data_IF_861765684481
#
_entry.id   IF_861765684481
#
_cell.length_a   1.000
_cell.length_b   1.000
_cell.length_c   1.000
_cell.angle_alpha   90.00
_cell.angle_beta   90.00
_cell.angle_gamma   90.00
#
_symmetry.space_group_name_H-M   'P 1'
#
loop_
_entity.id
_entity.type
_entity.pdbx_description
1 polymer ?
#
# COMPACT_ATOMS: atom_id res chain seq x y z
N UNK A 1 -8.88 22.41 12.18
CA UNK A 1 -7.35 22.56 12.42
C UNK A 1 -6.80 21.49 11.81
N UNK A 2 -6.08 21.66 10.43
CA UNK A 2 -5.63 20.31 9.89
C UNK A 2 -4.74 19.65 10.76
N UNK A 3 -4.50 18.54 10.59
CA UNK A 3 -3.71 17.70 11.94
C UNK A 3 -2.86 17.33 10.95
N UNK A 4 -1.55 17.38 12.07
CA UNK A 4 -0.43 16.93 11.12
C UNK A 4 0.07 15.07 11.54
N UNK A 5 1.07 14.55 10.14
CA UNK A 5 1.07 13.35 10.36
C UNK A 5 2.60 12.89 11.18
N UNK A 6 2.70 12.02 11.59
CA UNK A 6 4.41 11.68 11.30
C UNK A 6 4.81 10.39 10.94
N UNK A 7 5.69 10.63 9.70
CA UNK A 7 6.39 9.65 9.04
C UNK A 7 7.64 9.00 8.98
N UNK A 8 7.66 8.01 9.34
CA UNK A 8 8.92 7.26 9.32
C UNK A 8 9.76 7.12 8.07
N UNK A 9 10.51 7.79 7.71
CA UNK A 9 11.29 7.45 6.65
C UNK A 9 13.19 6.78 6.41
N UNK A 10 13.48 6.39 7.26
CA UNK A 10 14.87 5.76 7.10
C UNK A 10 15.33 5.17 8.64
N UNK A 11 15.76 4.20 8.38
CA UNK A 11 16.43 3.49 9.65
C UNK A 11 17.75 3.34 9.83
N UNK A 12 19.18 3.70 10.53
CA UNK A 12 20.28 3.79 10.48
C UNK A 12 21.20 4.17 11.52
N UNK A 13 22.33 3.06 11.30
CA UNK A 13 23.13 3.73 12.82
C UNK A 13 23.65 4.79 12.20
N UNK A 14 23.89 5.46 11.24
CA UNK A 14 24.79 6.53 11.03
C UNK A 14 23.37 7.32 9.55
N UNK A 15 23.14 8.32 10.01
CA UNK A 15 22.55 9.29 8.59
C UNK A 15 22.81 10.22 8.56
N UNK A 16 22.81 11.03 7.39
CA UNK A 16 23.56 12.34 6.97
C UNK A 16 22.20 13.16 6.53
N UNK A 17 21.98 14.00 6.55
CA UNK A 17 20.94 14.89 6.17
C UNK A 17 21.51 16.59 5.99
N UNK A 18 21.17 17.35 5.03
CA UNK A 18 21.11 19.03 5.20
C UNK A 18 20.00 19.12 5.25
N UNK A 19 19.84 20.61 6.09
CA UNK A 19 18.33 21.10 6.35
C UNK A 19 19.19 22.65 5.15
N UNK A 20 18.12 22.45 4.42
CA UNK A 20 18.54 23.22 3.55
C UNK A 20 18.15 24.79 3.57
N UNK A 21 17.21 25.30 4.60
CA UNK A 21 17.31 26.77 4.91
C UNK A 21 16.85 26.39 6.34
N UNK A 22 16.95 27.77 7.17
CA UNK A 22 17.23 27.50 8.62
C UNK A 22 16.04 27.28 9.20
N UNK A 23 16.24 26.06 10.22
CA UNK A 23 15.86 25.38 11.44
C UNK A 23 16.06 25.98 13.04
N UNK A 24 15.23 25.62 13.76
CA UNK A 24 15.45 25.89 15.19
C UNK A 24 15.64 25.02 16.01
N UNK A 25 16.63 24.17 16.47
CA UNK A 25 17.63 22.93 17.54
C UNK A 25 17.33 24.30 18.82
N UNK A 26 16.00 23.41 19.69
CA UNK A 26 16.30 24.51 21.10
C UNK A 26 16.29 25.95 21.21
N UNK A 27 15.89 26.34 20.01
CA UNK A 27 15.70 27.51 19.93
C UNK A 27 16.75 28.53 19.12
N UNK A 28 18.14 27.88 18.49
CA UNK A 28 19.07 28.12 17.88
C UNK A 28 18.79 27.78 16.58
N UNK A 29 19.40 28.85 15.75
CA UNK A 29 19.16 28.72 14.23
C UNK A 29 20.22 27.00 13.97
N UNK A 30 20.06 26.49 13.11
CA UNK A 30 20.49 25.18 12.54
C UNK A 30 20.59 25.28 11.21
N UNK A 31 21.56 25.06 10.46
CA UNK A 31 20.84 24.85 8.35
C UNK A 31 22.53 23.83 7.93
N UNK A 32 22.13 23.64 6.79
CA UNK A 32 23.88 23.20 5.87
C UNK A 32 23.36 21.58 6.27
N UNK A 33 24.88 20.97 6.12
CA UNK A 33 24.94 19.56 6.25
C UNK A 33 25.22 19.03 7.73
N UNK A 34 24.57 17.91 8.20
CA UNK A 34 24.53 17.49 9.52
C UNK A 34 24.61 15.80 8.65
N UNK A 35 25.55 15.50 10.21
CA UNK A 35 25.68 13.64 10.73
C UNK A 35 25.15 13.30 11.94
N UNK A 36 24.39 12.40 12.11
CA UNK A 36 23.98 11.49 12.93
C UNK A 36 24.37 10.51 13.54
N UNK A 37 25.24 9.60 14.45
CA UNK A 37 25.68 8.62 14.62
C UNK A 37 24.95 8.04 15.73
N UNK A 38 24.71 6.52 16.10
CA UNK A 38 24.10 5.89 17.25
C UNK A 38 24.77 5.32 17.65
N UNK A 39 25.05 5.71 18.81
CA UNK A 39 25.97 5.11 20.09
C UNK A 39 25.43 4.94 21.32
N UNK A 40 25.61 3.74 21.95
CA UNK A 40 25.48 3.14 23.52
C UNK A 40 23.87 3.69 23.70
N UNK A 41 23.10 3.57 23.13
CA UNK A 41 21.54 3.96 23.15
C UNK A 41 21.79 5.18 22.99
N UNK A 42 22.25 6.31 22.42
CA UNK A 42 21.94 8.09 22.25
C UNK A 42 22.22 8.19 20.80
N UNK A 43 21.67 8.97 20.37
CA UNK A 43 22.22 9.89 19.04
C UNK A 43 23.07 10.83 19.39
N UNK A 44 24.45 10.59 18.72
CA UNK A 44 25.39 11.57 18.91
C UNK A 44 25.75 12.47 17.64
N UNK A 45 25.27 13.56 17.82
CA UNK A 45 25.53 14.73 16.88
C UNK A 45 26.47 15.84 17.43
N UNK A 46 27.45 16.55 17.12
CA UNK A 46 28.38 18.00 17.28
C UNK A 46 29.05 17.37 18.50
N UNK A 47 29.53 15.96 18.49
CA UNK A 47 30.07 15.24 19.82
C UNK A 47 29.28 15.48 21.40
N UNK A 48 27.92 15.60 20.69
CA UNK A 48 26.83 15.28 22.24
C UNK A 48 26.36 14.24 22.30
N UNK A 49 25.63 13.59 23.22
CA UNK A 49 24.77 12.86 23.05
C UNK A 49 23.57 13.04 23.70
N UNK A 50 22.15 12.71 22.28
CA UNK A 50 21.07 13.11 23.24
C UNK A 50 19.97 11.97 22.74
N UNK A 51 18.86 11.82 23.69
CA UNK A 51 18.00 10.82 22.83
C UNK A 51 17.11 10.75 22.21
N UNK A 52 16.73 11.96 21.44
CA UNK A 52 15.95 12.42 20.35
C UNK A 52 16.36 14.03 20.27
N UNK A 53 16.42 14.05 18.56
CA UNK A 53 16.81 15.83 17.90
C UNK A 53 15.24 16.45 17.27
N UNK A 54 15.34 17.47 17.54
CA UNK A 54 13.98 17.65 17.01
C UNK A 54 14.22 19.17 16.31
N UNK A 55 14.06 19.24 14.43
CA UNK A 55 14.46 20.53 13.84
C UNK A 55 13.14 20.93 13.26
N UNK A 56 12.84 22.14 13.88
CA UNK A 56 11.57 22.60 13.17
C UNK A 56 12.10 23.70 12.35
N UNK A 57 11.18 23.82 11.48
CA UNK A 57 11.44 24.71 10.36
C UNK A 57 11.11 26.18 10.65
N UNK A 58 12.03 26.97 10.54
CA UNK A 58 11.80 28.46 10.75
C UNK A 58 10.97 29.20 9.90
N UNK A 59 10.57 28.41 8.63
CA UNK A 59 9.41 28.91 7.68
C UNK A 59 8.80 28.08 6.88
N UNK A 60 7.39 28.10 6.62
CA UNK A 60 6.89 26.70 6.14
C UNK A 60 6.99 26.27 4.67
N UNK A 61 7.58 26.96 4.24
CA UNK A 61 8.45 26.35 2.75
C UNK A 61 9.67 25.70 3.17
N UNK A 62 10.08 26.07 4.29
CA UNK A 62 11.77 25.62 4.60
C UNK A 62 11.62 23.57 4.58
N UNK A 63 12.66 23.54 3.82
CA UNK A 63 12.76 21.50 3.60
C UNK A 63 14.61 20.94 4.34
N UNK A 64 14.19 19.56 4.48
CA UNK A 64 15.52 19.30 4.59
C UNK A 64 15.30 17.90 3.70
N UNK A 65 16.82 17.29 2.97
CA UNK A 65 17.13 16.33 2.29
C UNK A 65 17.43 15.71 3.53
N UNK A 66 17.11 14.59 3.16
CA UNK A 66 17.98 12.92 3.58
C UNK A 66 18.67 12.11 2.42
N UNK A 67 19.79 11.87 3.22
CA UNK A 67 21.04 11.23 2.41
C UNK A 67 20.32 9.40 2.16
N UNK A 68 20.88 8.90 0.87
CA UNK A 68 20.74 7.25 0.76
C UNK A 68 19.51 6.88 0.88
N UNK A 69 18.19 7.64 1.20
CA UNK A 69 16.63 6.73 1.67
C UNK A 69 16.62 5.48 0.55
N UNK A 70 16.81 4.69 1.54
CA UNK A 70 16.11 3.31 0.85
C UNK A 70 14.97 3.30 -0.06
N UNK A 71 14.86 3.29 -1.19
CA UNK A 71 12.82 3.31 -1.99
C UNK A 71 12.97 1.85 -2.46
N UNK A 72 11.91 1.25 -2.31
CA UNK A 72 11.13 0.08 -3.29
C UNK A 72 12.08 -1.24 -2.66
N UNK A 73 11.99 -1.00 -1.09
CA UNK A 73 12.60 -2.27 -0.32
C UNK A 73 11.83 -3.34 -0.61
N UNK A 74 12.51 -4.76 -1.09
CA UNK A 74 12.40 -5.74 -1.05
C UNK A 74 11.75 -6.02 -2.25
N UNK A 75 12.00 -5.07 -3.67
CA UNK A 75 11.14 -5.07 -4.98
C UNK A 75 12.96 -4.88 -5.78
N UNK A 76 12.61 -5.38 -6.97
CA UNK A 76 13.87 -5.64 -8.09
C UNK A 76 14.47 -3.95 -8.45
N UNK A 77 13.47 -3.19 -8.26
CA UNK A 77 14.12 -1.88 -8.51
C UNK A 77 14.61 -1.11 -6.85
N UNK A 78 14.87 -1.64 -6.26
CA UNK A 78 15.42 -1.12 -4.87
C UNK A 78 16.31 -0.76 -5.20
N UNK A 79 16.50 0.99 -4.72
CA UNK A 79 17.52 1.85 -4.64
C UNK A 79 17.85 2.54 -3.99
N UNK A 80 19.14 3.69 -3.74
CA UNK A 80 18.93 4.85 -2.62
C UNK A 80 18.77 6.15 -3.56
N UNK A 81 18.33 6.94 -2.87
CA UNK A 81 18.21 7.99 -3.49
C UNK A 81 18.10 9.43 -2.15
N UNK A 82 18.64 10.17 -2.39
CA UNK A 82 18.78 11.52 -1.77
C UNK A 82 17.47 11.93 -1.94
N UNK A 83 16.71 12.67 -0.87
CA UNK A 83 15.28 12.65 -0.87
C UNK A 83 15.00 14.11 -0.08
N UNK A 84 14.65 15.01 -0.72
CA UNK A 84 13.92 16.04 0.15
C UNK A 84 12.43 16.44 0.81
N UNK A 85 12.39 16.54 1.96
CA UNK A 85 11.21 16.91 2.72
C UNK A 85 10.76 18.48 3.13
N UNK A 86 9.99 18.73 3.35
CA UNK A 86 8.84 20.11 3.82
C UNK A 86 8.81 19.46 5.41
N UNK A 87 8.42 20.41 6.33
CA UNK A 87 7.64 20.31 7.64
C UNK A 87 9.30 19.94 8.57
N UNK A 88 9.04 19.53 9.88
CA UNK A 88 10.15 19.15 10.81
C UNK A 88 10.41 17.77 10.87
N UNK A 89 12.03 17.69 11.18
CA UNK A 89 12.81 16.82 11.24
C UNK A 89 13.15 15.96 12.84
N UNK A 90 12.25 14.75 13.11
CA UNK A 90 12.75 14.17 14.33
C UNK A 90 13.22 13.00 14.25
N UNK A 91 14.65 13.06 15.11
CA UNK A 91 15.10 11.84 14.59
C UNK A 91 15.17 11.36 16.55
N UNK A 92 15.09 9.95 16.48
CA UNK A 92 14.45 9.04 17.91
C UNK A 92 15.59 7.94 17.59
N UNK A 93 16.07 7.12 18.71
CA UNK A 93 16.58 6.08 18.55
C UNK A 93 15.14 4.93 19.09
N UNK A 94 15.70 3.72 17.93
CA UNK A 94 14.62 2.78 18.13
C UNK A 94 15.84 1.32 17.09
N UNK A 95 15.73 0.05 18.10
CA UNK A 95 16.15 -0.91 17.88
C UNK A 95 17.54 -1.11 17.90
N UNK A 96 18.46 -0.09 18.57
CA UNK A 96 19.94 -0.01 17.92
C UNK A 96 19.90 0.80 16.84
N UNK A 97 19.38 1.86 16.44
CA UNK A 97 19.37 2.37 15.24
C UNK A 97 18.68 3.64 15.50
N UNK A 98 18.92 4.60 14.83
CA UNK A 98 18.83 6.17 14.32
C UNK A 98 17.76 6.09 13.18
N UNK A 99 16.06 6.64 13.69
CA UNK A 99 15.13 6.61 12.90
C UNK A 99 14.55 8.02 12.83
N UNK A 100 14.51 8.37 11.39
CA UNK A 100 14.43 9.28 11.14
C UNK A 100 12.54 9.70 10.60
N UNK A 101 12.10 10.63 10.99
CA UNK A 101 10.69 11.07 11.52
C UNK A 101 10.72 12.25 10.54
N UNK A 102 9.63 12.36 9.76
CA UNK A 102 9.07 13.74 8.99
C UNK A 102 8.02 14.03 9.75
N UNK A 103 7.66 15.30 10.33
CA UNK A 103 6.22 15.60 10.87
C UNK A 103 5.88 17.31 10.15
N UNK A 104 4.88 16.88 9.08
CA UNK A 104 3.97 17.45 8.34
C UNK A 104 2.82 17.74 8.22
N UNK A 105 2.09 18.57 7.85
CA UNK A 105 0.97 18.79 7.65
C UNK A 105 0.05 17.68 6.88
N UNK A 106 -1.25 17.22 7.09
CA UNK A 106 -2.02 16.26 5.96
C UNK A 106 -2.08 16.42 4.31
N UNK A 107 -2.51 18.01 4.52
CA UNK A 107 -2.56 17.97 3.17
C UNK A 107 -1.49 18.25 2.49
N UNK A 108 -0.15 18.45 2.98
CA UNK A 108 1.54 18.29 2.22
C UNK A 108 1.77 17.00 2.16
N UNK A 109 1.61 16.22 2.70
CA UNK A 109 1.79 14.69 2.99
C UNK A 109 1.01 14.23 1.98
N UNK A 110 -0.04 14.42 1.60
CA UNK A 110 -0.95 14.07 0.54
C UNK A 110 -0.95 14.28 -0.69
N UNK A 111 0.05 15.70 -1.03
CA UNK A 111 0.91 16.19 -2.37
C UNK A 111 2.18 15.17 -2.31
N UNK A 112 2.40 14.54 -1.53
CA UNK A 112 3.60 14.45 -1.79
C UNK A 112 3.32 12.13 -2.13
N UNK A 113 2.28 11.62 -1.66
CA UNK A 113 1.65 10.37 -1.55
C UNK A 113 0.90 10.32 -2.98
N UNK A 114 0.05 11.56 -3.54
CA UNK A 114 -0.28 12.01 -4.78
C UNK A 114 0.15 11.49 -6.04
N UNK A 115 1.49 12.65 -5.53
CA UNK A 115 2.69 12.40 -7.02
C UNK A 115 3.42 11.27 -6.44
N UNK A 116 3.72 10.45 -6.06
CA UNK A 116 4.74 9.46 -6.09
C UNK A 116 3.94 8.27 -6.02
N UNK A 117 2.19 7.96 -6.25
CA UNK A 117 1.48 6.96 -6.87
C UNK A 117 0.59 7.01 -8.27
N UNK A 118 0.55 8.39 -8.42
CA UNK A 118 -0.12 8.54 -9.45
C UNK A 118 0.59 9.27 -10.43
N UNK A 119 0.19 9.18 -12.07
CA UNK A 119 0.95 10.09 -12.98
C UNK A 119 0.45 11.38 -13.02
N UNK A 120 1.34 12.07 -13.30
CA UNK A 120 0.92 13.95 -13.61
C UNK A 120 -0.01 13.48 -14.99
N UNK A 121 -0.14 12.52 -15.11
CA UNK A 121 -1.53 12.54 -16.67
C UNK A 121 -2.62 12.22 -16.32
N UNK A 122 -3.06 11.89 -15.05
CA UNK A 122 -3.82 11.55 -14.17
C UNK A 122 -5.50 12.66 -13.99
N UNK A 123 -6.49 12.46 -14.65
CA UNK A 123 -7.32 13.34 -14.76
C UNK A 123 -7.67 13.96 -13.22
N UNK A 124 -7.79 15.26 -12.99
CA UNK A 124 -8.24 16.01 -12.13
C UNK A 124 -9.27 15.14 -10.60
N UNK A 125 -10.66 14.56 -11.65
CA UNK A 125 -11.72 13.80 -10.74
C UNK A 125 -10.80 12.13 -10.30
N UNK A 126 -9.78 11.78 -11.19
CA UNK A 126 -9.17 10.56 -10.41
C UNK A 126 -8.51 11.12 -9.03
N UNK A 127 -7.48 12.20 -9.23
CA UNK A 127 -6.56 12.63 -8.55
C UNK A 127 -7.16 12.91 -7.57
N UNK A 128 -8.82 13.95 -6.82
CA UNK A 128 -9.77 14.76 -6.21
C UNK A 128 -10.09 13.33 -5.06
N UNK A 129 -10.69 11.87 -6.11
CA UNK A 129 -11.03 10.78 -5.87
C UNK A 129 -10.26 10.24 -5.28
N UNK A 130 -8.67 10.35 -5.19
CA UNK A 130 -7.45 9.24 -4.54
C UNK A 130 -6.83 10.63 -3.67
N UNK A 131 -7.14 11.58 -3.27
CA UNK A 131 -7.11 12.91 -2.50
C UNK A 131 -7.66 12.37 -0.78
N UNK A 132 -9.28 12.27 -1.56
CA UNK A 132 -10.00 12.11 -0.48
C UNK A 132 -9.95 10.54 0.50
N UNK A 133 -9.81 9.36 -0.76
CA UNK A 133 -9.33 8.03 -0.10
C UNK A 133 -8.11 7.98 1.02
N UNK A 134 -6.73 8.83 0.10
CA UNK A 134 -5.78 8.52 0.69
C UNK A 134 -6.06 9.23 1.95
N UNK A 135 -6.47 10.23 1.98
CA UNK A 135 -6.85 11.27 3.68
C UNK A 135 -7.67 10.20 4.74
N UNK A 136 -8.66 10.03 3.86
CA UNK A 136 -9.55 9.15 5.06
C UNK A 136 -8.76 7.86 5.59
N UNK A 137 -8.04 7.24 4.80
CA UNK A 137 -6.93 6.05 4.48
C UNK A 137 -6.14 6.13 5.71
N UNK A 138 -5.34 7.09 6.04
CA UNK A 138 -4.24 7.84 6.60
C UNK A 138 -4.95 8.22 8.41
N UNK A 139 -6.28 8.81 8.26
CA UNK A 139 -6.71 9.73 9.61
C UNK A 139 -7.15 7.85 10.39
N UNK A 140 -8.20 7.20 9.41
CA UNK A 140 -8.72 6.55 9.96
C UNK A 140 -7.23 5.28 10.47
N UNK A 141 -6.15 5.10 9.76
CA UNK A 141 -5.12 4.23 10.94
C UNK A 141 -4.80 4.92 12.04
N UNK A 142 -4.41 6.74 12.02
CA UNK A 142 -3.88 7.35 13.14
C UNK A 142 -5.56 6.89 14.60
N UNK A 143 -6.73 6.88 14.02
CA UNK A 143 -7.18 7.13 14.72
C UNK A 143 -7.53 5.28 15.71
N UNK A 144 -7.26 4.73 14.24
CA UNK A 144 -6.69 2.74 14.90
C UNK A 144 -6.10 2.91 15.85
N UNK A 145 -4.37 3.42 16.03
CA UNK A 145 -3.68 2.97 16.40
C UNK A 145 -3.71 3.55 17.93
N UNK A 146 -4.41 4.68 17.65
CA UNK A 146 -4.70 5.46 19.32
C UNK A 146 -5.55 4.99 20.28
N UNK A 147 -6.93 3.97 19.53
CA UNK A 147 -7.59 3.37 20.16
C UNK A 147 -7.23 2.17 20.46
N UNK A 148 -6.10 1.24 19.72
CA UNK A 148 -5.28 0.42 20.51
C UNK A 148 -4.34 0.11 21.78
N UNK A 149 -3.63 1.39 21.12
CA UNK A 149 -2.64 2.09 22.26
C UNK A 149 -3.66 1.95 23.85
N UNK A 150 -5.03 2.84 23.53
CA UNK A 150 -5.17 2.48 24.34
C UNK A 150 -6.06 1.62 25.22
N UNK A 151 -6.30 0.87 24.75
CA UNK A 151 -6.84 -0.51 24.70
C UNK A 151 -5.83 -1.48 25.30
N UNK A 152 -4.48 -1.27 25.71
CA UNK A 152 -3.28 -1.93 25.56
C UNK A 152 -3.82 -3.74 24.90
N UNK A 153 -5.23 -3.97 24.21
CA UNK A 153 -5.05 -5.22 23.32
C UNK A 153 -3.63 -5.26 22.42
N UNK A 154 -3.29 -6.63 22.85
CA UNK A 154 -2.64 -7.32 22.34
C UNK A 154 -2.88 -8.34 21.04
N UNK A 155 -2.86 -7.38 19.97
CA UNK A 155 -3.34 -7.63 18.17
C UNK A 155 -2.25 -9.03 17.81
N UNK A 156 -3.19 -9.61 17.19
CA UNK A 156 -2.54 -11.12 16.71
C UNK A 156 -2.65 -11.06 15.17
N UNK A 157 -1.76 -11.22 14.50
CA UNK A 157 -1.56 -10.75 12.88
C UNK A 157 -1.09 -12.30 12.49
N UNK A 158 -1.23 -13.50 12.82
CA UNK A 158 -0.98 -14.49 12.26
C UNK A 158 -1.33 -15.63 13.86
N UNK A 159 -1.78 -16.75 12.81
CA UNK A 159 -1.95 -18.08 13.55
C UNK A 159 -0.72 -19.02 13.00
N UNK A 160 -0.29 -19.67 13.10
CA UNK A 160 1.03 -20.86 12.79
C UNK A 160 0.38 -21.84 14.13
N UNK A 161 0.31 -23.07 13.10
CA UNK A 161 -0.01 -24.47 13.31
C UNK A 161 0.98 -25.49 12.71
N UNK A 162 1.19 -26.80 13.02
CA UNK A 162 1.83 -27.75 12.42
C UNK A 162 1.34 -27.96 10.71
N UNK A 163 0.21 -27.54 10.43
CA UNK A 163 -0.48 -27.83 9.21
C UNK A 163 -0.99 -26.35 8.39
N UNK A 164 -0.83 -25.58 9.66
CA UNK A 164 -1.79 -24.28 8.77
C UNK A 164 -0.58 -22.86 9.31
N UNK A 165 -0.43 -22.21 7.97
CA UNK A 165 0.08 -20.54 8.40
C UNK A 165 -0.65 -19.64 7.95
N UNK A 166 -1.49 -18.72 8.92
CA UNK A 166 -2.44 -17.68 8.21
C UNK A 166 -1.71 -16.25 8.63
N UNK A 167 -1.14 -15.50 8.06
CA UNK A 167 -0.97 -14.42 8.24
C UNK A 167 -1.42 -13.28 7.47
N UNK A 168 -1.45 -11.87 8.09
CA UNK A 168 -2.10 -10.65 7.73
C UNK A 168 -1.06 -9.84 8.23
N UNK A 169 -1.23 -8.78 7.18
CA UNK A 169 -0.32 -7.90 7.39
C UNK A 169 -0.80 -6.55 7.35
N UNK A 170 -0.86 -6.36 8.59
CA UNK A 170 -1.73 -4.83 9.41
C UNK A 170 -0.31 -3.88 9.78
N UNK A 171 -1.04 -2.60 10.49
CA UNK A 171 0.05 -1.82 10.86
C UNK A 171 0.64 -2.04 12.24
N UNK A 172 0.65 -2.90 13.08
CA UNK A 172 1.33 -3.37 14.35
C UNK A 172 3.13 -2.84 14.42
N UNK A 173 3.53 -2.57 13.21
CA UNK A 173 5.18 -2.63 13.49
C UNK A 173 5.53 -0.87 13.67
N UNK A 174 4.64 0.27 13.73
CA UNK A 174 4.64 1.37 13.77
C UNK A 174 4.44 1.74 15.24
N UNK A 175 5.25 1.77 15.85
CA UNK A 175 4.72 2.57 17.91
C UNK A 175 5.30 3.96 17.95
N UNK A 176 6.44 4.53 17.28
CA UNK A 176 6.93 6.07 17.22
C UNK A 176 6.57 6.46 16.24
N UNK A 177 5.40 6.26 15.51
CA UNK A 177 4.98 7.46 14.32
C UNK A 177 3.98 6.46 13.23
N UNK A 178 3.48 7.74 12.99
CA UNK A 178 2.14 7.18 12.44
C UNK A 178 2.15 6.54 11.19
N UNK A 179 2.49 6.62 9.94
CA UNK A 179 2.78 5.99 8.81
C UNK A 179 4.54 5.92 8.48
N UNK A 180 4.88 4.94 8.19
CA UNK A 180 6.26 4.58 6.94
C UNK A 180 6.03 5.40 5.53
N UNK A 181 7.05 5.64 5.23
CA UNK A 181 6.87 6.07 3.61
C UNK A 181 7.02 5.48 2.48
N UNK A 182 7.29 3.80 3.13
CA UNK A 182 7.59 3.12 2.32
C UNK A 182 5.94 2.16 1.59
N UNK A 183 5.52 1.54 0.67
CA UNK A 183 4.38 0.85 0.28
C UNK A 183 4.14 -0.12 1.35
N UNK A 184 4.01 -0.63 1.96
CA UNK A 184 3.80 -0.79 3.37
C UNK A 184 2.23 -0.03 3.58
N UNK A 185 2.60 1.61 3.76
CA UNK A 185 1.86 2.20 4.18
C UNK A 185 1.03 3.19 3.05
N UNK A 186 1.91 4.13 2.74
CA UNK A 186 1.60 5.29 1.36
C UNK A 186 2.85 5.07 0.98
N UNK A 187 3.36 5.52 -0.48
CA UNK A 187 4.51 5.83 -0.84
C UNK A 187 4.71 6.95 -0.78
N UNK A 188 5.49 7.61 0.27
CA UNK A 188 5.81 8.77 0.26
C UNK A 188 7.28 9.31 -0.01
N UNK A 189 7.47 10.17 -0.54
CA UNK A 189 8.87 10.59 -0.99
C UNK A 189 9.20 11.94 -1.15
N UNK A 190 8.52 12.70 -0.29
CA UNK A 190 8.58 14.15 -0.11
C UNK A 190 8.30 14.91 -0.97
N UNK A 191 8.74 16.06 -1.56
CA UNK A 191 9.12 16.71 -2.33
C UNK A 191 9.71 16.59 -3.38
N UNK A 192 10.73 15.78 -3.56
CA UNK A 192 11.55 15.19 -5.00
C UNK A 192 11.26 14.93 -5.87
N UNK A 193 10.13 14.59 -5.93
CA UNK A 193 9.29 13.92 -7.13
C UNK A 193 8.02 15.30 -7.62
N UNK A 194 7.86 15.91 -6.88
CA UNK A 194 6.43 17.01 -6.92
C UNK A 194 7.20 17.74 -7.87
N UNK A 195 8.23 18.01 -9.09
CA UNK A 195 8.23 18.49 -10.06
C UNK A 195 7.77 18.67 -10.94
N UNK A 196 7.17 18.10 -11.41
CA UNK A 196 6.48 17.92 -12.99
C UNK A 196 4.89 18.05 -13.38
N UNK A 197 4.18 17.99 -12.06
CA UNK A 197 2.86 18.28 -12.13
C UNK A 197 2.02 18.69 -11.46
N UNK A 198 2.89 19.23 -10.07
CA UNK A 198 2.32 19.93 -9.01
C UNK A 198 1.33 20.33 -8.61
N UNK A 199 1.19 21.23 -9.58
CA UNK A 199 0.12 22.32 -9.40
C UNK A 199 -1.40 21.23 -10.02
N UNK A 200 -1.47 20.23 -10.47
CA UNK A 200 -2.65 19.69 -10.44
C UNK A 200 -3.11 19.05 -9.47
N UNK A 201 -2.22 18.47 -8.63
CA UNK A 201 -2.35 17.45 -7.55
C UNK A 201 -2.99 18.45 -6.57
N UNK A 202 -2.19 19.55 -6.29
CA UNK A 202 -2.29 20.92 -5.53
C UNK A 202 -3.54 21.41 -5.48
N UNK A 203 -3.86 21.16 -6.49
CA UNK A 203 -5.37 21.58 -7.06
C UNK A 203 -6.84 20.84 -6.56
N UNK A 204 -6.07 19.47 -6.82
CA UNK A 204 -7.05 18.26 -6.52
C UNK A 204 -7.17 18.17 -5.34
N UNK A 205 -6.13 18.52 -4.30
CA UNK A 205 -6.09 18.57 -3.07
C UNK A 205 -6.76 19.92 -2.38
N UNK A 206 -6.38 20.69 -2.98
CA UNK A 206 -7.16 22.22 -2.10
C UNK A 206 -8.80 22.07 -2.57
N UNK A 207 -9.43 21.58 -3.89
CA UNK A 207 -10.76 21.49 -3.90
C UNK A 207 -11.22 20.33 -3.09
N UNK A 208 -10.67 19.72 -2.76
CA UNK A 208 -10.97 18.31 -1.45
C UNK A 208 -10.63 18.49 -0.23
N UNK A 209 -9.70 19.59 0.04
CA UNK A 209 -9.56 19.89 1.30
C UNK A 209 -10.14 19.35 2.98
N UNK A 210 -9.61 18.70 3.51
CA UNK A 210 -10.33 18.22 4.87
C UNK A 210 -11.71 17.14 4.19
N UNK A 211 -11.70 17.10 3.19
CA UNK A 211 -12.48 15.89 2.77
C UNK A 211 -12.28 14.46 3.18
N UNK A 212 -13.31 13.42 3.87
CA UNK A 212 -12.93 12.14 4.10
C UNK A 212 -14.06 11.56 4.17
N UNK A 213 -13.54 10.07 3.92
CA UNK A 213 -15.09 8.54 3.68
C UNK A 213 -15.90 8.77 4.64
N UNK A 214 -16.51 8.75 5.50
CA UNK A 214 -17.27 8.13 7.03
C UNK A 214 -18.38 7.01 6.49
N UNK A 215 -18.65 6.25 7.43
CA UNK A 215 -19.59 5.23 7.43
C UNK A 215 -20.16 5.34 9.11
N UNK A 216 -21.11 5.11 9.58
CA UNK A 216 -21.76 4.98 10.92
C UNK A 216 -20.56 5.80 11.78
N UNK A 217 -20.48 7.18 11.33
CA UNK A 217 -19.86 8.15 12.18
C UNK A 217 -18.25 8.20 12.43
N UNK A 218 -17.49 7.09 11.81
CA UNK A 218 -16.19 6.86 12.25
C UNK A 218 -15.77 7.24 10.36
N UNK A 219 -14.16 7.72 10.43
CA UNK A 219 -13.93 7.75 8.70
C UNK A 219 -13.20 6.25 8.67
N UNK A 220 -13.48 6.04 7.44
CA UNK A 220 -13.84 4.64 7.00
C UNK A 220 -11.97 4.55 6.38
N UNK A 221 -11.61 3.20 6.39
CA UNK A 221 -10.68 2.60 6.11
C UNK A 221 -10.44 2.52 4.77
N UNK A 222 -10.21 3.29 3.89
CA UNK A 222 -10.71 3.43 2.54
C UNK A 222 -9.39 2.61 1.76
N UNK A 223 -9.51 1.29 1.66
CA UNK A 223 -9.03 0.78 1.02
C UNK A 223 -8.49 0.51 -0.50
N UNK A 224 -7.18 0.95 -1.37
CA UNK A 224 -7.43 1.18 -2.46
C UNK A 224 -6.43 0.21 -3.43
N UNK A 225 -6.25 -0.65 -4.89
CA UNK A 225 -5.31 -1.04 -5.00
C UNK A 225 -5.31 -0.80 -6.63
N UNK A 226 -4.73 -1.65 -7.77
CA UNK A 226 -4.14 -1.18 -8.85
C UNK A 226 -5.68 -1.71 -9.89
N UNK A 227 -5.73 -3.28 -9.66
CA UNK A 227 -6.93 -3.80 -10.62
C UNK A 227 -7.47 -4.64 -9.90
N UNK A 228 -9.29 -4.61 -9.35
CA UNK A 228 -9.89 -5.57 -9.03
C UNK A 228 -9.96 -6.66 -9.91
N UNK A 229 -9.34 -7.03 -11.60
CA UNK A 229 -9.71 -7.81 -11.91
C UNK A 229 -11.35 -8.25 -12.43
N UNK A 230 -11.96 -7.17 -12.29
CA UNK A 230 -13.64 -6.88 -12.59
C UNK A 230 -14.68 -7.19 -11.59
N UNK A 231 -14.21 -7.98 -10.18
CA UNK A 231 -14.93 -7.77 -8.69
C UNK A 231 -13.81 -6.91 -7.70
N UNK A 232 -14.35 -6.32 -7.12
CA UNK A 232 -14.05 -5.77 -5.61
C UNK A 232 -14.46 -6.87 -4.76
N UNK A 233 -12.88 -6.89 -3.53
CA UNK A 233 -13.23 -7.72 -2.34
C UNK A 233 -13.33 -7.29 -1.26
N UNK A 234 -14.01 -7.84 -0.22
CA UNK A 234 -14.30 -7.54 0.94
C UNK A 234 -13.10 -8.00 1.59
N UNK A 235 -13.11 -7.17 2.58
CA UNK A 235 -11.81 -6.72 3.53
C UNK A 235 -11.39 -7.81 4.42
N UNK A 236 -12.36 -8.50 4.97
CA UNK A 236 -11.76 -9.83 5.69
C UNK A 236 -11.26 -11.05 5.26
N UNK A 237 -11.35 -11.05 3.72
CA UNK A 237 -10.84 -11.77 2.93
C UNK A 237 -9.06 -11.66 2.86
N UNK A 238 -8.73 -10.64 3.28
CA UNK A 238 -7.42 -10.21 2.94
C UNK A 238 -6.59 -9.63 4.05
N UNK A 239 -7.21 -9.38 5.83
CA UNK A 239 -6.58 -8.98 6.58
C UNK A 239 -7.30 -9.45 7.76
N UNK A 240 -7.41 -8.99 8.94
CA UNK A 240 -8.61 -9.67 10.12
C UNK A 240 -9.97 -9.73 9.65
N UNK A 241 -10.44 -10.73 10.71
CA UNK A 241 -11.52 -10.97 9.60
C UNK A 241 -13.15 -10.17 10.66
N UNK A 242 -12.86 -8.74 10.05
CA UNK A 242 -13.64 -7.89 10.53
C UNK A 242 -14.29 -7.42 8.88
N UNK A 243 -15.90 -7.06 8.93
CA UNK A 243 -16.57 -6.95 7.94
C UNK A 243 -16.79 -5.29 7.95
N UNK A 244 -16.56 -4.67 7.03
CA UNK A 244 -17.18 -3.06 6.73
C UNK A 244 -18.02 -2.78 5.85
N UNK A 245 -19.15 -2.12 6.18
CA UNK A 245 -20.54 -2.04 5.34
C UNK A 245 -20.06 -1.57 3.94
N UNK A 246 -18.79 -0.27 4.04
CA UNK A 246 -18.24 0.50 2.83
C UNK A 246 -17.46 -0.64 1.68
N UNK A 247 -16.86 -1.34 2.73
CA UNK A 247 -16.00 -2.34 1.88
C UNK A 247 -16.58 -4.00 1.35
N UNK A 248 -17.52 -3.36 0.77
CA UNK A 248 -18.53 -4.94 -0.38
C UNK A 248 -18.27 -5.29 -1.39
N UNK A 249 -18.32 -6.69 -1.65
CA UNK A 249 -18.04 -7.13 -2.80
C UNK A 249 -18.94 -6.26 -4.07
N UNK A 250 -18.11 -5.65 -4.77
CA UNK A 250 -18.81 -4.75 -5.77
C UNK A 250 -18.37 -5.33 -7.69
N UNK A 251 -19.27 -4.84 -8.47
CA UNK A 251 -18.64 -5.44 -9.82
C UNK A 251 -18.48 -4.08 -9.68
N UNK A 252 -17.31 -3.75 -10.99
CA UNK A 252 -16.78 -2.70 -11.22
C UNK A 252 -16.93 -2.35 -12.66
N UNK A 253 -18.37 -2.13 -13.04
CA UNK A 253 -18.93 -1.23 -14.19
C UNK A 253 -20.42 -1.18 -13.78
N UNK A 254 -21.11 -0.26 -14.72
CA UNK A 254 -22.44 0.13 -14.25
C UNK A 254 -23.76 -1.03 -14.61
N UNK A 255 -23.20 -1.97 -14.84
CA UNK A 255 -24.39 -3.11 -15.06
C UNK A 255 -24.95 -3.25 -13.56
N UNK A 256 -26.78 -3.81 -13.87
CA UNK A 256 -26.71 -4.43 -13.18
C UNK A 256 -27.32 -5.74 -13.16
N UNK A 257 -25.98 -6.62 -14.01
CA UNK A 257 -26.10 -7.94 -13.71
C UNK A 257 -25.89 -8.13 -12.18
N UNK A 258 -25.96 -9.50 -12.16
CA UNK A 258 -26.00 -10.35 -10.84
C UNK A 258 -24.03 -10.81 -11.10
N UNK A 259 -24.08 -10.94 -9.82
CA UNK A 259 -22.38 -10.80 -9.40
C UNK A 259 -22.24 -12.29 -8.91
N UNK A 260 -21.44 -13.02 -10.04
CA UNK A 260 -21.56 -14.71 -9.47
C UNK A 260 -20.59 -14.99 -8.38
N UNK A 261 -21.38 -16.00 -7.76
CA UNK A 261 -20.05 -16.58 -6.76
C UNK A 261 -19.15 -17.09 -6.87
N UNK A 262 -18.21 -16.03 -6.60
CA UNK A 262 -16.64 -16.63 -6.90
C UNK A 262 -16.20 -17.32 -5.61
N UNK A 263 -16.90 -17.46 -4.57
CA UNK A 263 -16.25 -18.72 -3.59
C UNK A 263 -16.51 -19.71 -3.68
N UNK A 264 -16.97 -19.90 -4.94
CA UNK A 264 -17.24 -21.08 -5.52
C UNK A 264 -16.00 -21.34 -6.92
N UNK A 265 -15.03 -22.52 -6.63
CA UNK A 265 -14.15 -22.51 -7.42
C UNK A 265 -14.23 -22.81 -9.01
N UNK A 266 -15.63 -23.27 -9.19
CA UNK A 266 -16.19 -23.37 -10.78
C UNK A 266 -16.71 -22.14 -10.97
N UNK A 267 -17.37 -21.30 -10.35
CA UNK A 267 -17.35 -19.82 -10.97
C UNK A 267 -16.30 -18.72 -10.99
N UNK A 268 -15.58 -19.30 -10.15
CA UNK A 268 -13.71 -18.22 -9.90
C UNK A 268 -13.05 -18.71 -11.00
N UNK A 269 -13.09 -20.27 -11.61
CA UNK A 269 -12.51 -20.76 -12.83
C UNK A 269 -13.00 -20.19 -13.90
N UNK A 270 -14.08 -20.19 -14.19
CA UNK A 270 -15.36 -19.29 -14.77
C UNK A 270 -14.67 -18.11 -15.53
N UNK A 271 -15.00 -16.95 -14.27
CA UNK A 271 -13.90 -15.73 -14.47
C UNK A 271 -13.28 -15.39 -14.51
N UNK A 272 -11.92 -16.41 -13.94
CA UNK A 272 -10.68 -16.25 -14.54
C UNK A 272 -10.41 -15.84 -15.89
N UNK A 273 -10.84 -16.91 -16.56
CA UNK A 273 -10.29 -17.76 -17.42
C UNK A 273 -11.45 -17.14 -18.70
N UNK A 274 -11.95 -16.08 -18.47
CA UNK A 274 -12.90 -15.35 -19.41
C UNK A 274 -12.42 -13.73 -19.19
N UNK A 275 -12.96 -12.62 -19.95
CA UNK A 275 -12.75 -11.34 -19.92
C UNK A 275 -13.80 -10.48 -19.56
N UNK A 276 -14.73 -10.73 -18.47
CA UNK A 276 -15.91 -9.81 -18.12
C UNK A 276 -15.64 -8.79 -18.30
N UNK A 277 -16.62 -7.67 -19.47
CA UNK A 277 -16.91 -6.09 -19.11
C UNK A 277 -16.72 -5.65 -18.06
N UNK A 278 -16.02 -4.83 -17.78
CA UNK A 278 -15.82 -3.99 -16.32
C UNK A 278 -14.71 -2.28 -17.03
N UNK A 279 -15.09 -1.87 -15.50
CA UNK A 279 -14.14 -0.32 -15.91
C UNK A 279 -12.55 -0.76 -15.96
N UNK A 280 -12.22 -2.07 -15.44
CA UNK A 280 -10.33 -1.99 -15.23
C UNK A 280 -10.33 -3.11 -15.89
N UNK A 281 -11.09 -3.41 -17.51
CA UNK A 281 -10.88 -4.26 -18.20
C UNK A 281 -11.03 -3.08 -19.81
N UNK A 282 -9.41 -2.77 -19.56
CA UNK A 282 -8.23 -1.67 -20.44
C UNK A 282 -7.46 -1.73 -20.69
N UNK A 283 -6.79 -1.71 -21.84
CA UNK A 283 -5.45 -1.55 -22.52
C UNK A 283 -5.06 -0.45 -23.44
N UNK A 284 -6.27 0.33 -22.95
CA UNK A 284 -5.79 2.17 -23.38
C UNK A 284 -4.51 2.33 -22.77
N UNK A 285 -3.33 2.76 -23.30
CA UNK A 285 -1.57 3.10 -22.77
C UNK A 285 -2.14 4.59 -22.15
N UNK A 286 -3.07 5.17 -22.63
CA UNK A 286 -2.99 6.37 -21.80
C UNK A 286 -3.95 6.61 -20.74
N UNK A 287 -4.49 5.57 -20.34
CA UNK A 287 -5.24 5.24 -19.30
C UNK A 287 -4.64 4.73 -18.22
N UNK A 288 -4.07 3.79 -18.65
CA UNK A 288 -2.73 2.73 -18.02
C UNK A 288 -1.71 3.71 -17.50
N UNK A 289 -1.19 4.53 -18.12
CA UNK A 289 -0.16 5.30 -17.65
C UNK A 289 -0.71 6.64 -16.77
N UNK A 290 -1.69 6.97 -16.42
CA UNK A 290 -2.42 7.52 -15.37
C UNK A 290 -2.44 7.50 -14.02
N UNK A 291 -2.42 5.68 -13.96
CA UNK A 291 -2.03 4.44 -12.30
C UNK A 291 -0.67 3.87 -12.19
N UNK A 292 -0.40 4.41 -13.36
CA UNK A 292 1.46 3.44 -13.96
C UNK A 292 2.29 4.37 -13.65
N UNK A 293 3.31 3.83 -12.29
CA UNK A 293 4.97 4.31 -12.32
C UNK A 293 5.65 4.13 -13.58
N UNK A 294 6.13 4.84 -13.90
CA UNK A 294 7.64 4.18 -15.24
C UNK A 294 7.93 2.68 -14.98
N UNK A 295 8.04 2.46 -13.86
CA UNK A 295 8.79 0.97 -13.66
C UNK A 295 7.03 -0.46 -14.14
N UNK A 296 6.12 0.36 -13.53
CA UNK A 296 4.89 -0.65 -13.94
C UNK A 296 4.34 -0.64 -15.33
N UNK A 297 4.74 0.00 -16.42
CA UNK A 297 4.69 0.04 -17.53
C UNK A 297 5.81 -0.87 -18.51
N UNK A 298 6.10 -1.67 -18.43
CA UNK A 298 6.06 -2.91 -18.68
C UNK A 298 4.93 -3.96 -19.52
N UNK A 299 4.44 -4.20 -18.59
CA UNK A 299 3.03 -4.68 -19.05
C UNK A 299 1.59 -4.44 -18.71
N UNK A 300 0.82 -4.40 -19.81
CA UNK A 300 -0.97 -4.08 -19.74
C UNK A 300 -1.60 -4.98 -19.63
N UNK A 301 -1.00 -6.60 -18.38
CA UNK A 301 -1.70 -7.65 -18.10
C UNK A 301 -2.59 -6.89 -16.98
N UNK A 302 -3.14 -6.20 -16.55
CA UNK A 302 -3.71 -6.05 -15.07
C UNK A 302 -5.03 -6.93 -15.12
N UNK A 303 -5.50 -6.92 -16.24
CA UNK A 303 -6.68 -7.69 -16.21
C UNK A 303 -7.16 -9.13 -15.99
N UNK A 304 -5.75 -9.45 -16.46
CA UNK A 304 -5.81 -11.14 -16.52
C UNK A 304 -3.98 -11.03 -16.97
N UNK A 305 -3.54 -12.18 -16.40
CA UNK A 305 -2.15 -12.09 -16.33
C UNK A 305 -1.96 -13.85 -16.07
N UNK A 306 -0.97 -14.28 -16.82
CA UNK A 306 -0.57 -15.52 -16.61
C UNK A 306 0.97 -15.97 -16.15
N UNK A 307 1.42 -16.76 -15.03
CA UNK A 307 2.92 -16.73 -14.60
C UNK A 307 3.25 -18.33 -15.12
N UNK A 308 4.32 -19.24 -15.20
CA UNK A 308 4.71 -20.48 -15.46
C UNK A 308 5.99 -20.67 -14.55
N UNK A 309 6.09 -21.63 -13.80
CA UNK A 309 6.89 -21.99 -12.99
C UNK A 309 7.40 -23.33 -13.23
N UNK A 310 8.93 -23.90 -13.29
CA UNK A 310 9.24 -25.15 -13.19
C UNK A 310 8.85 -25.34 -11.57
N UNK A 311 8.81 -26.76 -11.73
CA UNK A 311 8.41 -27.68 -10.17
C UNK A 311 9.51 -26.68 -9.60
N UNK A 312 11.10 -27.38 -9.86
CA UNK A 312 12.19 -26.58 -9.30
C UNK A 312 12.32 -25.15 -8.23
N UNK A 313 11.74 -24.35 -9.80
CA UNK A 313 11.48 -22.85 -9.32
C UNK A 313 10.91 -22.44 -8.42
N UNK A 314 9.90 -22.91 -8.68
CA UNK A 314 8.55 -23.11 -7.73
C UNK A 314 8.67 -23.43 -5.99
N UNK A 315 9.29 -24.65 -5.89
CA UNK A 315 9.94 -25.04 -4.90
C UNK A 315 10.83 -24.50 -4.10
N UNK A 316 12.10 -24.14 -4.68
CA UNK A 316 13.02 -23.56 -4.22
C UNK A 316 12.77 -21.39 -3.84
N UNK A 317 12.04 -20.96 -4.65
CA UNK A 317 10.94 -19.85 -4.68
C UNK A 317 10.24 -19.61 -3.21
N UNK A 318 9.38 -20.98 -3.08
CA UNK A 318 8.83 -20.61 -2.07
C UNK A 318 9.22 -21.05 -0.53
N UNK A 319 10.27 -21.89 -0.56
CA UNK A 319 11.20 -21.99 0.32
C UNK A 319 11.96 -20.71 1.20
N UNK A 320 13.16 -19.84 -0.58
CA UNK A 320 13.00 -18.68 0.03
C UNK A 320 12.20 -17.57 0.68
N UNK A 321 10.95 -17.53 -0.02
CA UNK A 321 10.65 -16.69 0.56
C UNK A 321 9.42 -16.73 1.92
N UNK A 322 9.22 -17.83 1.82
CA UNK A 322 8.27 -18.09 3.04
C UNK A 322 9.10 -18.79 4.59
N UNK A 323 9.88 -19.48 4.20
CA UNK A 323 11.12 -20.33 5.20
C UNK A 323 10.81 -21.71 5.77
N UNK A 324 9.61 -22.14 4.76
CA UNK A 324 9.12 -23.44 4.42
C UNK A 324 9.65 -24.58 4.12
N UNK A 325 10.36 -25.58 4.24
CA UNK A 325 10.52 -26.36 3.36
C UNK A 325 9.98 -27.25 3.21
N UNK A 326 9.25 -27.20 1.47
CA UNK A 326 7.88 -28.00 1.44
C UNK A 326 8.79 -29.34 0.52
N UNK A 327 10.03 -29.00 0.62
CA UNK A 327 10.55 -29.93 -0.83
C UNK A 327 10.36 -29.78 -1.77
N UNK A 328 10.06 -30.94 -2.69
CA UNK A 328 9.30 -30.58 -4.26
C UNK A 328 7.79 -30.22 -3.41
N UNK A 329 7.37 -29.15 -4.51
CA UNK A 329 6.01 -29.03 -4.69
C UNK A 329 5.63 -29.86 -5.58
N UNK A 330 4.33 -30.59 -4.88
CA UNK A 330 3.76 -31.51 -5.43
C UNK A 330 2.45 -30.87 -6.24
N UNK A 331 1.37 -30.44 -5.46
CA UNK A 331 0.76 -29.53 -5.94
C UNK A 331 0.26 -28.13 -5.41
N UNK A 332 -0.68 -27.68 -5.86
CA UNK A 332 -1.06 -26.02 -4.93
C UNK A 332 -2.80 -26.08 -5.20
N UNK A 333 -3.08 -26.26 -4.00
CA UNK A 333 -4.97 -26.36 -4.21
C UNK A 333 -5.51 -25.59 -3.55
N UNK A 334 -6.21 -25.01 -4.26
CA UNK A 334 -7.33 -23.73 -3.89
C UNK A 334 -8.38 -24.28 -2.29
N UNK A 335 -8.07 -23.71 -1.13
CA UNK A 335 -9.26 -24.36 -0.29
C UNK A 335 -10.06 -23.41 -0.09
N UNK A 336 -10.14 -21.71 0.13
CA UNK A 336 -10.95 -20.76 0.37
C UNK A 336 -10.80 -19.71 -0.44
N UNK A 337 -11.62 -19.12 -1.27
CA UNK A 337 -12.06 -17.96 -1.99
C UNK A 337 -12.87 -16.53 -1.51
N UNK A 338 -12.21 -15.60 -1.50
CA UNK A 338 -13.06 -14.27 -1.10
C UNK A 338 -13.88 -13.94 -1.97
N UNK A 339 -15.12 -13.24 -2.44
CA UNK A 339 -16.13 -12.62 -3.23
C UNK A 339 -15.14 -12.42 -4.20
N UNK A 340 -14.38 -11.76 -4.59
CA UNK A 340 -13.65 -11.46 -6.01
C UNK A 340 -13.15 -12.80 -6.29
N UNK A 341 -12.97 -14.11 -6.02
CA UNK A 341 -12.24 -15.52 -6.70
C UNK A 341 -10.86 -15.09 -6.06
N UNK A 342 -10.16 -14.18 -5.75
CA UNK A 342 -8.86 -14.37 -4.48
C UNK A 342 -8.93 -15.44 -3.38
N UNK A 343 -7.81 -16.17 -3.27
CA UNK A 343 -7.58 -16.77 -2.50
C UNK A 343 -7.37 -16.52 -1.09
N UNK A 344 -8.22 -17.35 -0.39
CA UNK A 344 -7.79 -16.43 1.05
C UNK A 344 -7.21 -17.46 2.11
N UNK A 345 -7.30 -18.54 1.41
CA UNK A 345 -6.28 -19.84 1.91
C UNK A 345 -5.63 -20.93 1.02
N UNK A 346 -4.80 -20.61 0.50
CA UNK A 346 -3.95 -22.49 -0.19
C UNK A 346 -3.19 -23.62 0.50
N UNK A 347 -3.64 -24.64 -0.11
CA UNK A 347 -2.58 -25.91 0.27
C UNK A 347 -1.53 -26.05 -0.57
N UNK A 348 -0.17 -25.91 0.14
CA UNK A 348 0.99 -26.76 -0.72
C UNK A 348 1.31 -27.87 0.03
N UNK A 349 0.82 -28.73 -0.99
CA UNK A 349 1.72 -30.16 -1.20
C UNK A 349 2.85 -30.53 -1.41
N UNK A 350 3.83 -30.51 -0.86
CA UNK A 350 5.02 -30.51 -0.74
C UNK A 350 5.88 -31.98 -0.54
N UNK A 351 6.96 -32.98 -1.01
CA UNK A 351 7.82 -33.83 -0.41
C UNK A 351 8.28 -33.73 0.60
N UNK A 352 8.16 -32.97 1.67
CA UNK A 352 8.59 -32.64 3.14
C UNK A 352 7.34 -32.68 3.63
N UNK A 353 6.68 -31.64 3.27
CA UNK A 353 5.77 -30.89 4.25
C UNK A 353 4.47 -30.18 3.39
N UNK A 354 3.78 -30.14 3.98
CA UNK A 354 2.37 -29.68 3.07
C UNK A 354 2.17 -29.28 4.04
N UNK A 355 0.90 -27.82 3.82
CA UNK A 355 1.11 -26.94 4.54
C UNK A 355 0.06 -26.02 3.89
N UNK A 356 -1.35 -25.34 4.74
CA UNK A 356 -2.04 -24.41 4.31
C UNK A 356 -1.66 -23.09 4.57
N UNK A 357 -1.20 -21.84 3.73
CA UNK A 357 -0.98 -20.42 3.92
C UNK A 357 -2.38 -20.04 3.71
N UNK A 358 -2.42 -18.53 4.19
CA UNK A 358 -2.98 -17.64 3.61
C UNK A 358 -2.91 -16.10 4.95
N UNK A 359 -3.25 -15.13 4.63
CA UNK A 359 -4.21 -14.36 3.88
C UNK A 359 -3.45 -14.35 2.12
N UNK A 360 -4.35 -13.34 1.59
CA UNK A 360 -4.23 -13.21 0.01
C UNK A 360 -2.45 -12.24 -0.08
N UNK A 361 -1.90 -11.88 1.10
CA UNK A 361 -0.71 -11.81 1.17
C UNK A 361 0.26 -12.35 0.80
N UNK A 362 0.17 -13.16 1.91
CA UNK A 362 1.17 -14.04 2.61
C UNK A 362 0.61 -15.10 1.08
N UNK A 363 0.18 -15.44 0.67
CA UNK A 363 0.07 -16.49 -0.90
C UNK A 363 1.00 -15.65 -1.62
N UNK A 364 0.65 -14.36 -1.89
CA UNK A 364 0.91 -13.64 -3.50
C UNK A 364 2.82 -13.59 -3.15
N UNK A 365 3.21 -13.53 -1.53
CA UNK A 365 4.83 -13.36 -0.95
C UNK A 365 5.41 -14.69 -1.53
N UNK A 366 4.35 -15.68 -1.29
CA UNK A 366 5.48 -17.15 -1.22
C UNK A 366 5.77 -17.74 -2.47
N UNK A 367 5.14 -17.32 -3.20
CA UNK A 367 4.89 -17.74 -5.10
C UNK A 367 5.24 -16.33 -5.64
N UNK A 368 5.98 -15.50 -5.42
CA UNK A 368 6.59 -14.60 -5.99
C UNK A 368 8.21 -13.95 -5.49
N UNK A 369 8.88 -13.28 -6.41
CA UNK A 369 10.16 -12.92 -6.16
C UNK A 369 10.15 -11.46 -5.27
N UNK A 370 8.94 -11.01 -5.93
CA UNK A 370 8.32 -9.93 -4.83
C UNK A 370 6.92 -9.95 -4.39
N UNK A 371 5.96 -9.82 -5.18
CA UNK A 371 4.90 -10.07 -4.65
C UNK A 371 4.01 -10.63 -6.31
N UNK A 372 3.01 -11.82 -6.08
CA UNK A 372 2.61 -12.13 -7.22
C UNK A 372 1.51 -11.36 -7.37
N UNK A 373 0.75 -11.16 -8.90
CA UNK A 373 0.23 -9.99 -9.31
C UNK A 373 -1.24 -9.68 -8.01
N UNK A 374 -1.86 -11.22 -7.92
CA UNK A 374 -2.91 -11.22 -7.05
C UNK A 374 -3.20 -12.18 -6.22
N UNK A 375 -3.99 -12.94 -5.68
CA UNK A 375 -4.25 -14.16 -5.41
C UNK A 375 -5.96 -14.95 -5.90
N UNK A 376 -6.05 -13.86 -6.89
CA UNK A 376 -7.09 -14.52 -7.94
C UNK A 376 -6.80 -15.44 -9.04
N UNK A 377 -6.66 -16.64 -8.64
CA UNK A 377 -5.43 -17.70 -9.86
C UNK A 377 -5.75 -18.86 -9.64
N UNK A 378 -5.75 -19.60 -10.74
CA UNK A 378 -6.24 -20.90 -10.97
C UNK A 378 -4.84 -21.86 -11.26
N UNK A 379 -4.53 -22.94 -10.74
CA UNK A 379 -3.46 -24.00 -11.07
C UNK A 379 -3.84 -24.83 -12.20
N UNK A 380 -2.83 -24.90 -12.99
CA UNK A 380 -2.46 -26.06 -14.06
C UNK A 380 -1.17 -26.94 -14.07
N UNK A 381 -0.98 -27.91 -14.09
CA UNK A 381 -0.16 -28.46 -14.12
C UNK A 381 0.50 -29.27 -15.21
N UNK A 382 1.18 -28.85 -15.90
CA UNK A 382 1.23 -29.78 -17.00
C UNK A 382 2.91 -30.75 -17.05
N UNK A 383 3.45 -31.95 -17.25
CA UNK A 383 4.08 -32.18 -16.58
C UNK A 383 5.16 -31.90 -15.84
N UNK A 384 6.33 -30.60 -15.30
CA UNK A 384 7.17 -30.14 -14.37
C UNK A 384 6.28 -28.94 -14.27
N UNK A 385 6.09 -28.31 -14.82
CA UNK A 385 4.86 -26.76 -14.84
C UNK A 385 4.07 -26.81 -14.21
N UNK A 386 4.19 -25.74 -13.37
CA UNK A 386 2.96 -25.00 -12.77
C UNK A 386 2.35 -23.45 -13.38
N UNK A 387 1.64 -23.82 -14.06
CA UNK A 387 0.75 -22.47 -14.66
C UNK A 387 -0.37 -21.38 -13.93
N UNK A 388 0.29 -20.54 -13.46
CA UNK A 388 -0.74 -19.95 -12.95
C UNK A 388 -1.51 -18.95 -13.65
N UNK A 389 -2.69 -19.11 -14.21
CA UNK A 389 -3.71 -17.82 -14.83
C UNK A 389 -4.25 -16.91 -13.38
N UNK A 390 -4.20 -15.92 -13.61
CA UNK A 390 -5.11 -14.76 -12.59
C UNK A 390 -6.05 -13.76 -13.21
N UNK A 391 -6.35 -13.24 -12.06
CA UNK A 391 -7.10 -11.80 -12.54
C UNK A 391 -6.66 -11.05 -11.53
N UNK A 392 -6.54 -9.48 -11.89
CA UNK A 392 -6.56 -8.31 -10.99
C UNK A 392 -4.91 -8.03 -10.36
N UNK A 393 -4.49 -7.52 -9.95
CA UNK A 393 -3.01 -6.47 -9.51
C UNK A 393 -3.30 -6.15 -7.87
N UNK A 394 -3.41 -6.73 -7.07
CA UNK A 394 -3.12 -6.10 -5.85
C UNK A 394 -4.38 -7.01 -4.73
N UNK A 395 -4.57 -6.84 -3.43
CA UNK A 395 -5.85 -7.15 -2.64
C UNK A 395 -7.23 -7.04 -3.05
N UNK A 396 -7.44 -5.81 -3.97
CA UNK A 396 -8.79 -6.11 -4.93
C UNK A 396 -10.24 -5.37 -3.63
N UNK A 397 -9.45 -4.99 -2.64
CA UNK A 397 -10.37 -3.90 -1.80
C UNK A 397 -10.46 -2.50 -2.43
N UNK A 398 -12.03 -2.25 -1.77
CA UNK A 398 -12.07 -0.76 -1.86
C UNK A 398 -11.92 -0.44 -3.66
N UNK A 399 -11.00 0.98 -3.22
CA UNK A 399 -11.20 1.65 -4.68
C UNK A 399 -10.23 1.11 -5.95
N UNK A 400 -10.78 0.59 -7.25
CA UNK A 400 -10.01 -0.48 -8.18
C UNK A 400 -9.59 1.15 -9.04
N UNK A 401 -7.83 1.66 -8.62
CA UNK A 401 -7.41 2.45 -9.47
C UNK A 401 -7.77 2.29 -11.27
N UNK A 402 -7.04 1.39 -11.81
CA UNK A 402 -7.30 1.93 -12.99
C UNK A 402 -9.25 1.78 -13.65
N UNK A 403 -10.09 1.17 -12.50
CA UNK A 403 -11.55 1.41 -12.80
C UNK A 403 -11.83 2.85 -12.71
N UNK A 404 -11.46 3.18 -11.61
CA UNK A 404 -11.55 4.76 -11.29
C UNK A 404 -10.98 6.07 -12.36
N UNK A 405 -9.56 5.45 -13.08
CA UNK A 405 -9.38 5.97 -14.29
C UNK A 405 -10.04 6.25 -15.60
N UNK A 406 -10.59 4.94 -15.45
CA UNK A 406 -11.93 4.62 -16.80
C UNK A 406 -13.21 5.45 -16.68
N UNK A 407 -13.32 5.63 -15.34
CA UNK A 407 -14.65 6.57 -14.74
C UNK A 407 -14.08 8.00 -15.04
N UNK A 408 -12.73 8.35 -14.72
CA UNK A 408 -12.65 9.65 -15.08
C UNK A 408 -12.31 10.22 -16.30
N UNK A 409 -12.02 9.38 -17.50
CA UNK A 409 -12.04 9.43 -18.55
C UNK A 409 -13.37 9.30 -19.19
N UNK A 410 -14.76 8.65 -18.80
CA UNK A 410 -15.63 8.41 -19.24
C UNK A 410 -16.51 10.43 -18.43
N UNK A 411 -16.28 11.14 -17.34
CA UNK A 411 -16.44 12.28 -17.07
C UNK A 411 -17.17 12.03 -15.71
N UNK A 412 -16.97 11.30 -15.14
CA UNK A 412 -17.54 10.98 -13.62
C UNK A 412 -16.75 11.49 -12.88
N UNK A 413 -17.86 12.72 -12.07
CA UNK A 413 -16.69 13.31 -11.00
C UNK A 413 -16.23 12.27 -9.93
N UNK A 414 -15.50 12.93 -9.29
CA UNK A 414 -14.69 12.54 -8.06
C UNK A 414 -15.90 11.60 -6.66
N UNK A 415 -17.08 12.50 -6.24
CA UNK A 415 -18.10 11.62 -5.71
C UNK A 415 -18.04 10.63 -6.36
N UNK A 416 -19.04 10.60 -7.47
CA UNK A 416 -19.52 9.44 -8.06
C UNK A 416 -18.46 8.26 -8.38
N UNK A 417 -17.04 8.27 -8.50
CA UNK A 417 -16.23 7.70 -8.39
C UNK A 417 -16.09 6.65 -6.99
N UNK A 418 -15.82 7.97 -5.86
CA UNK A 418 -15.84 7.15 -4.49
C UNK A 418 -17.35 6.54 -4.18
N UNK A 419 -18.38 6.88 -4.53
CA UNK A 419 -19.55 6.51 -3.83
C UNK A 419 -19.90 5.00 -4.46
N UNK A 420 -19.22 4.79 -5.87
CA UNK A 420 -19.53 3.95 -6.94
C UNK A 420 -18.52 2.50 -5.77
N UNK A 421 -16.81 2.98 -5.43
CA UNK A 421 -16.61 1.84 -4.83
C UNK A 421 -16.53 1.43 -3.13
N UNK A 422 -17.30 2.68 -2.50
CA UNK A 422 -17.40 2.48 -0.78
C UNK A 422 -19.24 2.98 -0.93
N UNK A 423 -19.62 1.65 -0.55
CA UNK A 423 -21.29 1.66 -0.63
C UNK A 423 -21.55 2.06 0.91
N UNK A 424 -22.72 3.01 0.46
CA UNK A 424 -23.09 3.37 2.02
C UNK A 424 -22.37 3.99 2.96
N UNK A 425 -21.02 5.20 2.15
CA UNK A 425 -20.06 6.00 2.60
C UNK A 425 -20.83 7.57 1.98
N UNK A 426 -20.13 8.22 3.17
CA UNK A 426 -20.51 9.84 3.02
C UNK A 426 -19.29 10.35 3.20
N UNK A 427 -19.41 11.66 1.74
CA UNK A 427 -18.33 12.69 1.96
C UNK A 427 -18.68 13.70 2.58
N UNK A 428 -17.81 13.58 4.04
CA UNK A 428 -17.82 14.88 5.34
C UNK A 428 -16.50 15.57 4.77
N UNK A 429 -16.38 16.90 5.25
CA UNK A 429 -15.60 17.97 5.52
C UNK A 429 -14.99 18.04 7.08
N UNK A 430 -13.78 17.69 7.52
CA UNK A 430 -13.47 17.33 8.61
C UNK A 430 -12.81 19.12 9.55
N UNK A 431 -12.10 19.58 8.56
CA UNK A 431 -11.73 20.78 8.79
C UNK A 431 -11.77 22.03 7.44
#
# INVERSE_FOLDING_TARGET
>A
MEPKVSVGILWNKKITFILNEAYLYEGQETSGENTVSFNDGKIVWNGSAYDELYFEPQYKDASFTIKDVVIGINFHWERKEDQEFQGALKLIVENETITAINIIGVEDYLTSVISSEMSATASLELLKAHAVISRSWLLAQIEKNREIIAQEEKYTTFIETEDERIRWYDREDHVNFDVCADDHCQRYQGITRANSNIEIVKQAIEQTRGQVLKSENKICDARFSKCCGGIVEEFQNCWEDTKFPYLVKLRDDDSTQDIPDLTQEQESIKWIHTRPSAFCNTQDKKILSQVLNNYDQETTDFYRWQVVYTQTELSELAYRRSGIDFGTIQELIPIERGTSGRLSKLKIVGSKKTMTIGKELEIRRTLSESHLYSSAFTVDKKDDKFILTGAGWGHGVGLCQIGAAVMGEKGYQYNQILLHYYIDATIEKLY
#
